data_IF_818010142853
#
_entry.id   IF_818010142853
#
_cell.length_a   1.000
_cell.length_b   1.000
_cell.length_c   1.000
_cell.angle_alpha   90.00
_cell.angle_beta   90.00
_cell.angle_gamma   90.00
#
_symmetry.space_group_name_H-M   'P 1'
#
loop_
_entity.id
_entity.type
_entity.pdbx_description
1 polymer ?
#
# COMPACT_ATOMS: atom_id res chain seq x y z
N UNK A 1 -6.64 -5.32 3.62
CA UNK A 1 -6.25 -4.01 2.67
C UNK A 1 -7.21 -3.07 3.47
N UNK A 2 -6.97 -1.91 3.87
CA UNK A 2 -8.21 -1.27 4.66
C UNK A 2 -8.34 0.10 4.06
N UNK A 3 -9.59 0.45 3.50
CA UNK A 3 -9.67 1.61 2.96
C UNK A 3 -9.83 2.79 3.92
N UNK A 4 -8.75 4.30 3.39
CA UNK A 4 -8.80 5.00 4.18
C UNK A 4 -10.30 6.20 4.32
N UNK A 5 -11.17 6.00 3.09
CA UNK A 5 -11.89 7.17 3.08
C UNK A 5 -13.31 6.53 3.88
N UNK A 6 -13.21 4.87 4.42
CA UNK A 6 -14.47 4.77 4.61
C UNK A 6 -14.32 3.36 5.85
N UNK A 7 -12.73 2.98 5.96
CA UNK A 7 -12.64 2.70 7.00
C UNK A 7 -12.49 0.87 6.79
N UNK A 8 -13.29 0.56 5.71
CA UNK A 8 -13.65 -1.27 5.09
C UNK A 8 -12.15 -1.61 4.92
N UNK A 9 -11.99 -2.59 5.79
CA UNK A 9 -11.44 -3.66 5.12
C UNK A 9 -11.69 -5.04 4.73
N UNK A 10 -10.66 -5.30 3.28
CA UNK A 10 -10.63 -5.61 2.38
C UNK A 10 -9.69 -6.53 2.52
N UNK A 11 -10.29 -8.25 2.02
CA UNK A 11 -9.32 -8.96 2.06
C UNK A 11 -8.25 -8.80 1.12
N UNK A 12 -7.83 -8.33 -0.03
CA UNK A 12 -6.94 -8.46 -1.16
C UNK A 12 -6.63 -7.30 -1.78
N UNK A 13 -5.96 -6.53 -1.97
CA UNK A 13 -5.05 -5.23 -2.68
C UNK A 13 -5.95 -4.56 -3.74
N UNK A 14 -6.03 -5.82 -4.88
CA UNK A 14 -7.32 -5.92 -6.40
C UNK A 14 -8.59 -5.47 -5.85
N UNK A 15 -8.97 -6.14 -4.77
CA UNK A 15 -10.52 -5.91 -4.21
C UNK A 15 -10.27 -4.50 -3.26
N UNK A 16 -9.75 -3.83 -3.06
CA UNK A 16 -9.47 -2.41 -2.28
C UNK A 16 -9.53 -1.83 -3.74
N UNK A 17 -8.90 -1.92 -4.39
CA UNK A 17 -8.82 -0.97 -6.00
C UNK A 17 -10.00 -0.52 -6.59
N UNK A 18 -10.50 -1.93 -6.72
CA UNK A 18 -11.87 -1.67 -7.02
C UNK A 18 -12.88 -1.18 -6.60
N UNK A 19 -13.11 -1.32 -5.33
CA UNK A 19 -13.31 -0.54 -4.10
C UNK A 19 -13.49 0.51 -4.32
N UNK A 20 -12.23 1.35 -4.27
CA UNK A 20 -12.30 2.51 -4.31
C UNK A 20 -12.87 3.62 -5.60
N UNK A 21 -12.67 2.56 -7.16
CA UNK A 21 -13.34 2.96 -8.03
C UNK A 21 -14.59 3.00 -8.15
N UNK A 22 -15.35 1.91 -7.32
CA UNK A 22 -16.75 1.54 -7.20
C UNK A 22 -17.67 2.08 -6.25
N UNK A 23 -16.90 2.66 -4.77
CA UNK A 23 -17.92 3.10 -4.06
C UNK A 23 -17.22 4.75 -4.03
N UNK A 24 -15.85 5.18 -3.92
CA UNK A 24 -15.12 6.52 -4.29
C UNK A 24 -15.59 6.99 -5.15
N UNK A 25 -15.61 6.31 -6.53
CA UNK A 25 -15.40 7.43 -7.93
C UNK A 25 -13.89 7.74 -8.03
N UNK A 26 -13.19 6.59 -7.43
CA UNK A 26 -11.53 6.67 -7.41
C UNK A 26 -10.93 6.14 -8.31
N UNK A 27 -10.94 6.35 -9.76
CA UNK A 27 -9.63 5.47 -9.86
C UNK A 27 -8.23 5.53 -10.04
N UNK A 28 -7.84 4.64 -9.26
CA UNK A 28 -6.00 4.31 -9.12
C UNK A 28 -5.82 3.91 -10.42
N UNK A 29 -4.90 4.28 -11.09
CA UNK A 29 -4.26 3.61 -12.06
C UNK A 29 -3.18 2.19 -11.72
N UNK A 30 -3.36 1.50 -12.39
CA UNK A 30 -2.67 0.04 -12.39
C UNK A 30 -1.25 0.32 -12.42
N UNK A 31 -0.68 -0.22 -11.27
CA UNK A 31 1.04 -0.02 -11.31
C UNK A 31 1.63 -0.39 -12.52
N UNK A 32 2.52 -0.13 -13.11
CA UNK A 32 3.08 -0.41 -14.66
C UNK A 32 3.56 -1.72 -14.35
N UNK A 33 3.58 -2.85 -14.73
CA UNK A 33 3.97 -4.39 -14.90
C UNK A 33 5.28 -4.49 -15.18
N UNK A 34 6.42 -4.51 -13.71
CA UNK A 34 7.56 -4.87 -14.42
C UNK A 34 7.38 -6.31 -14.18
N UNK A 35 8.99 -6.78 -14.37
CA UNK A 35 9.20 -8.42 -14.40
C UNK A 35 9.46 -8.94 -12.69
N UNK A 36 8.76 -8.18 -11.85
CA UNK A 36 8.36 -8.32 -10.35
C UNK A 36 7.14 -8.34 -10.18
N UNK A 37 6.40 -8.68 -10.87
CA UNK A 37 4.87 -8.62 -9.79
C UNK A 37 5.04 -9.28 -8.62
N UNK A 38 4.72 -7.99 -7.85
CA UNK A 38 4.60 -8.32 -6.49
C UNK A 38 3.24 -8.64 -5.92
N UNK A 39 3.58 -10.02 -5.34
CA UNK A 39 2.19 -10.87 -5.12
C UNK A 39 1.30 -10.09 -3.97
N UNK A 40 0.35 -10.58 -4.27
CA UNK A 40 -1.13 -9.54 -3.17
C UNK A 40 -1.23 -9.82 -1.95
N UNK A 41 0.14 -9.65 -1.40
CA UNK A 41 0.79 -9.60 -0.22
C UNK A 41 0.11 -8.17 0.56
N UNK A 42 -0.91 -8.26 1.75
CA UNK A 42 -1.05 -7.18 2.46
C UNK A 42 0.53 -6.99 3.63
N UNK A 43 1.55 -7.26 3.13
CA UNK A 43 2.69 -7.43 4.85
C UNK A 43 4.04 -7.07 3.44
N UNK A 44 4.39 -6.35 3.79
CA UNK A 44 6.20 -6.30 3.41
C UNK A 44 6.71 -6.40 4.54
N UNK A 45 7.89 -7.26 4.65
CA UNK A 45 8.77 -7.09 5.82
C UNK A 45 9.51 -5.78 4.96
N UNK A 46 9.66 -5.14 5.78
CA UNK A 46 10.95 -4.02 5.87
C UNK A 46 12.05 -4.12 6.96
N UNK A 47 12.97 -4.55 6.31
CA UNK A 47 14.34 -5.08 6.95
C UNK A 47 15.12 -3.11 7.25
N UNK A 48 15.08 -2.67 8.49
CA UNK A 48 15.94 -1.79 8.66
C UNK A 48 17.23 -2.23 9.02
N UNK A 49 18.41 -1.98 8.72
CA UNK A 49 19.48 -2.34 8.77
C UNK A 49 19.84 -1.24 10.25
N UNK A 50 19.04 -0.46 11.02
CA UNK A 50 19.04 0.32 12.16
C UNK A 50 18.88 -0.24 13.24
N UNK A 51 20.25 -1.34 13.85
CA UNK A 51 20.49 -1.45 15.32
C UNK A 51 20.67 -3.16 14.92
N UNK A 52 21.86 -3.41 15.48
CA UNK A 52 22.34 -4.43 16.48
C UNK A 52 22.76 -5.97 15.70
N UNK A 53 23.69 -6.75 15.95
CA UNK A 53 24.21 -7.39 15.35
C UNK A 53 23.68 -8.94 15.55
N UNK A 54 21.97 -8.92 15.43
CA UNK A 54 21.51 -10.30 15.42
C UNK A 54 20.12 -10.24 15.30
N UNK A 55 19.31 -9.25 14.83
CA UNK A 55 17.81 -9.63 14.74
C UNK A 55 17.37 -8.00 13.56
N UNK A 56 16.91 -8.37 12.43
CA UNK A 56 16.00 -7.24 11.86
C UNK A 56 14.67 -7.02 12.45
N UNK A 57 14.35 -5.63 12.82
CA UNK A 57 13.36 -4.63 13.28
C UNK A 57 12.67 -5.20 12.08
N UNK A 58 11.36 -5.99 12.16
CA UNK A 58 10.30 -6.05 10.94
C UNK A 58 9.08 -5.00 11.40
N UNK A 59 9.09 -3.70 10.46
CA UNK A 59 8.38 -2.92 10.56
C UNK A 59 7.45 -3.06 9.52
N UNK A 60 6.32 -2.74 9.85
CA UNK A 60 4.46 -3.29 8.80
C UNK A 60 4.87 -1.62 7.89
N UNK A 61 4.55 -1.68 6.68
CA UNK A 61 4.76 -0.63 5.83
C UNK A 61 3.72 -0.42 5.19
N UNK A 62 2.79 0.37 4.84
CA UNK A 62 1.34 0.53 3.92
C UNK A 62 1.88 0.78 2.13
N UNK A 63 1.96 -0.42 1.27
CA UNK A 63 2.26 0.12 0.21
C UNK A 63 1.17 0.98 -0.65
N UNK A 64 1.76 1.68 -2.00
CA UNK A 64 1.14 2.04 -2.83
C UNK A 64 0.50 1.17 -3.42
N UNK A 65 -0.79 1.69 -4.61
CA UNK A 65 -1.15 0.10 -5.31
C UNK A 65 -0.86 0.75 -6.56
N UNK A 66 -0.90 1.97 -6.66
CA UNK A 66 -0.51 2.97 -8.34
C UNK A 66 0.76 3.15 -8.48
N UNK A 67 1.31 3.23 -7.32
CA UNK A 67 3.29 3.85 -7.59
C UNK A 67 3.97 2.29 -6.57
N UNK A 68 5.37 2.47 -7.16
CA UNK A 68 6.30 2.19 -6.33
C UNK A 68 6.63 2.50 -4.58
N UNK A 69 5.70 3.48 -4.32
CA UNK A 69 5.89 3.96 -3.22
C UNK A 69 5.56 3.39 -2.08
N UNK A 70 6.01 3.62 -0.27
CA UNK A 70 5.25 2.38 0.55
C UNK A 70 5.74 3.41 1.52
N UNK A 71 5.05 3.34 2.59
CA UNK A 71 5.13 4.74 3.83
C UNK A 71 4.75 3.96 5.41
N UNK A 72 5.19 4.02 6.32
CA UNK A 72 5.42 3.72 7.55
C UNK A 72 4.03 3.76 7.91
N UNK A 73 3.15 4.94 8.17
CA UNK A 73 1.76 5.04 8.73
C UNK A 73 0.67 5.26 7.28
N UNK A 74 -0.11 4.96 7.36
CA UNK A 74 -1.18 4.94 6.61
C UNK A 74 -1.71 6.37 6.43
N UNK A 75 -1.40 7.80 7.53
CA UNK A 75 -1.94 8.94 7.17
C UNK A 75 -0.90 9.32 5.97
N UNK A 76 0.33 8.82 6.15
CA UNK A 76 1.48 9.22 5.01
C UNK A 76 0.71 8.90 3.47
N UNK A 77 0.84 7.10 3.48
CA UNK A 77 -0.19 6.75 2.44
C UNK A 77 -1.16 7.32 1.83
N UNK A 78 -2.22 7.69 2.90
CA UNK A 78 -3.67 8.73 2.23
C UNK A 78 -2.92 10.34 1.74
N UNK A 79 -2.20 10.61 2.52
CA UNK A 79 -1.88 11.62 1.80
C UNK A 79 -1.05 11.61 0.08
N UNK A 80 -0.20 10.73 -0.07
CA UNK A 80 0.58 10.77 -0.92
C UNK A 80 -0.54 10.45 -2.05
N UNK A 81 -1.51 9.31 -1.78
CA UNK A 81 -2.75 8.90 -2.91
C UNK A 81 -3.66 10.24 -3.11
N UNK A 82 -3.80 11.00 -2.11
CA UNK A 82 -4.47 12.45 -2.28
C UNK A 82 -3.91 13.67 -3.73
N UNK A 83 -2.81 13.72 -3.09
CA UNK A 83 -1.73 14.82 -3.74
C UNK A 83 -1.41 13.55 -4.92
N UNK A 84 -0.70 13.00 -4.99
CA UNK A 84 -0.12 12.33 -6.40
C UNK A 84 -1.20 11.44 -7.57
N UNK A 85 -2.39 11.13 -6.89
CA UNK A 85 -3.14 10.38 -7.93
C UNK A 85 -4.59 10.41 -7.79
N UNK A 86 -5.20 11.56 -7.10
CA UNK A 86 -6.51 12.05 -7.42
C UNK A 86 -6.09 13.80 -7.80
#
# INVERSE_FOLDING_TARGET
>A
HMCHKCQKILSESSKLKAHYLKVHNIFLPSRPEGRRVRLDTDKYTYISQQNDAHHPSIEPHYACLSCLAHYPAMTDLSAHIEDTHL
#
